data_IF_331213101729
#
_entry.id   IF_331213101729
#
_cell.length_a   1.000
_cell.length_b   1.000
_cell.length_c   1.000
_cell.angle_alpha   90.00
_cell.angle_beta   90.00
_cell.angle_gamma   90.00
#
_symmetry.space_group_name_H-M   'P 1'
#
loop_
_entity.id
_entity.type
_entity.pdbx_description
1 polymer ?
#
# COMPACT_ATOMS: atom_id res chain seq x y z
N UNK A 1 13.42 0.10 -1.88
CA UNK A 1 13.02 2.06 -1.56
C UNK A 1 14.70 2.42 -2.17
N UNK A 2 16.27 2.19 -1.65
CA UNK A 2 17.12 3.02 -2.21
C UNK A 2 17.52 3.97 -3.78
N UNK A 3 16.90 2.12 -4.53
CA UNK A 3 17.23 2.16 -6.03
C UNK A 3 15.62 3.50 -6.57
N UNK A 4 14.83 3.22 -5.89
CA UNK A 4 13.47 4.33 -6.05
C UNK A 4 14.26 6.08 -5.49
N UNK A 5 14.39 5.81 -5.04
CA UNK A 5 14.99 7.14 -3.92
C UNK A 5 15.70 7.83 -4.87
N UNK A 6 17.02 6.83 -5.53
CA UNK A 6 18.01 7.57 -6.23
C UNK A 6 17.48 7.93 -7.55
N UNK A 7 16.16 7.21 -8.29
CA UNK A 7 16.02 7.60 -9.39
C UNK A 7 15.30 8.65 -9.37
N UNK A 8 14.53 9.19 -8.35
CA UNK A 8 13.38 10.17 -8.09
C UNK A 8 14.31 11.16 -7.77
N UNK A 9 15.98 11.30 -7.09
CA UNK A 9 16.72 12.17 -7.22
C UNK A 9 17.28 12.67 -8.58
N UNK A 10 17.21 12.08 -9.42
CA UNK A 10 17.67 11.93 -10.79
C UNK A 10 16.28 12.46 -11.93
N UNK A 11 15.52 12.70 -11.86
CA UNK A 11 14.22 12.66 -12.42
C UNK A 11 14.36 14.29 -12.03
N UNK A 12 14.06 14.53 -14.36
CA UNK A 12 14.34 16.13 -14.55
C UNK A 12 13.65 16.11 -15.29
N UNK A 13 13.42 17.05 -16.18
CA UNK A 13 13.21 17.33 -17.64
C UNK A 13 13.27 16.56 -18.95
N UNK A 14 14.98 16.03 -18.58
CA UNK A 14 15.40 15.56 -19.63
C UNK A 14 14.68 14.17 -20.18
N UNK A 15 13.48 13.51 -19.20
CA UNK A 15 13.49 12.42 -19.70
C UNK A 15 12.04 12.47 -20.39
N UNK A 16 11.97 13.42 -20.62
CA UNK A 16 10.85 13.62 -22.44
C UNK A 16 11.88 13.77 -23.21
N UNK A 17 11.25 13.99 -24.97
CA UNK A 17 11.90 13.76 -25.85
C UNK A 17 11.45 15.66 -26.14
N UNK A 18 12.51 16.65 -26.54
CA UNK A 18 12.41 17.77 -27.10
C UNK A 18 10.89 17.66 -28.02
N UNK A 19 10.17 18.84 -27.67
CA UNK A 19 8.93 19.16 -28.54
C UNK A 19 7.63 18.86 -27.78
N UNK A 20 7.87 17.33 -26.51
CA UNK A 20 7.03 16.82 -25.62
C UNK A 20 6.11 17.98 -24.85
N UNK A 21 4.87 18.08 -24.35
CA UNK A 21 4.65 19.22 -23.20
C UNK A 21 5.12 18.48 -22.08
N UNK A 22 5.51 19.11 -20.67
CA UNK A 22 5.70 18.92 -19.60
C UNK A 22 4.83 17.76 -18.98
N UNK A 23 3.71 17.88 -19.48
CA UNK A 23 2.61 17.40 -18.90
C UNK A 23 2.77 15.71 -19.02
N UNK A 24 3.52 15.26 -19.98
CA UNK A 24 3.79 14.04 -19.85
C UNK A 24 4.99 13.39 -19.14
N UNK A 25 5.41 14.07 -18.43
CA UNK A 25 6.22 13.88 -16.85
C UNK A 25 5.76 13.32 -16.25
N UNK A 26 4.42 13.39 -15.82
CA UNK A 26 3.60 13.10 -15.19
C UNK A 26 3.59 11.40 -15.09
N UNK A 27 3.56 10.72 -16.79
CA UNK A 27 3.30 9.68 -16.32
C UNK A 27 4.56 8.90 -16.83
N UNK A 28 5.93 9.68 -17.26
CA UNK A 28 6.84 9.42 -17.09
C UNK A 28 7.40 8.70 -15.77
N UNK A 29 7.06 9.47 -14.77
CA UNK A 29 7.47 8.95 -13.66
C UNK A 29 6.49 8.09 -12.70
N UNK A 30 5.21 7.60 -12.78
CA UNK A 30 4.94 6.68 -12.89
C UNK A 30 5.39 5.51 -12.28
N UNK A 31 6.27 4.43 -13.25
CA UNK A 31 6.75 3.30 -12.94
C UNK A 31 8.30 3.59 -12.14
N UNK A 32 8.67 5.02 -12.11
CA UNK A 32 9.86 5.40 -11.02
C UNK A 32 9.28 5.32 -9.58
N UNK A 33 8.56 6.25 -9.31
CA UNK A 33 7.38 5.93 -8.02
C UNK A 33 6.37 4.55 -7.92
N UNK A 34 6.08 4.07 -8.48
CA UNK A 34 5.66 2.76 -7.83
C UNK A 34 6.54 1.48 -8.41
N UNK A 35 8.15 1.92 -8.61
CA UNK A 35 8.88 0.97 -8.66
C UNK A 35 8.86 0.04 -7.37
N UNK A 36 8.97 -0.16 -6.72
CA UNK A 36 8.85 -1.01 -5.09
C UNK A 36 7.63 -1.76 -5.05
N UNK A 37 6.86 -1.64 -6.20
CA UNK A 37 5.41 -2.38 -5.91
C UNK A 37 5.89 -3.92 -5.92
N UNK A 38 6.68 -4.72 -6.64
CA UNK A 38 6.87 -5.79 -6.79
C UNK A 38 7.63 -6.52 -5.42
N UNK A 39 8.83 -5.59 -4.96
CA UNK A 39 9.33 -5.93 -3.38
C UNK A 39 8.29 -5.94 -2.38
N UNK A 40 7.30 -4.92 -2.72
CA UNK A 40 6.33 -4.89 -1.63
C UNK A 40 5.62 -6.31 -1.49
N UNK A 41 5.05 -6.82 -2.63
CA UNK A 41 3.99 -7.95 -2.78
C UNK A 41 5.35 -9.06 -2.55
N UNK A 42 6.44 -9.14 -2.55
CA UNK A 42 7.64 -10.25 -2.45
C UNK A 42 7.60 -10.47 -0.60
N UNK A 43 8.14 -9.05 -0.45
CA UNK A 43 8.13 -8.82 1.39
C UNK A 43 7.11 -9.19 2.10
N UNK A 44 6.07 -8.94 2.05
CA UNK A 44 4.33 -9.21 1.89
C UNK A 44 4.35 -10.84 2.56
N UNK A 45 4.75 -11.25 1.19
CA UNK A 45 4.28 -13.25 1.01
C UNK A 45 4.89 -13.66 2.66
N UNK A 46 6.49 -12.97 3.25
CA UNK A 46 6.76 -13.57 4.25
C UNK A 46 5.86 -13.66 5.13
N UNK A 47 4.97 -12.79 5.71
CA UNK A 47 4.22 -12.68 6.44
C UNK A 47 3.16 -13.34 6.53
N UNK A 48 2.47 -14.73 7.75
CA UNK A 48 2.14 -15.81 7.99
C UNK A 48 2.69 -16.97 6.55
N UNK A 49 4.20 -16.61 5.83
CA UNK A 49 4.64 -17.32 5.49
C UNK A 49 4.98 -18.85 5.87
N UNK A 50 5.15 -19.38 4.49
CA UNK A 50 5.49 -20.79 4.53
C UNK A 50 6.75 -21.30 3.58
N UNK A 51 7.85 -21.73 4.20
CA UNK A 51 8.78 -22.61 3.11
C UNK A 51 8.13 -23.65 2.86
N UNK A 52 7.59 -23.39 0.92
CA UNK A 52 7.05 -24.72 0.28
C UNK A 52 8.30 -25.83 0.12
N UNK A 53 8.30 -27.15 0.36
CA UNK A 53 8.63 -28.24 0.57
C UNK A 53 7.77 -29.10 -0.68
N UNK A 54 8.04 -29.54 -1.95
CA UNK A 54 7.10 -29.77 -2.83
C UNK A 54 7.26 -31.62 -2.69
N UNK A 55 8.39 -32.16 -2.16
CA UNK A 55 8.49 -32.93 -2.13
C UNK A 55 7.24 -34.05 -2.41
N UNK A 56 7.68 -35.12 -2.91
CA UNK A 56 6.81 -36.02 -3.64
C UNK A 56 6.81 -37.27 -2.69
N UNK A 57 5.69 -37.90 -2.74
CA UNK A 57 6.08 -39.60 -1.83
C UNK A 57 7.18 -40.51 -1.95
N UNK A 58 7.53 -40.86 -0.69
CA UNK A 58 8.89 -41.44 -1.23
C UNK A 58 10.19 -40.73 -0.74
N UNK A 59 9.93 -39.29 -0.69
CA UNK A 59 11.17 -38.34 -0.48
C UNK A 59 11.72 -38.17 1.10
N UNK A 60 13.43 -37.96 1.43
CA UNK A 60 13.59 -38.25 2.69
C UNK A 60 13.34 -37.23 3.58
N UNK A 61 12.85 -36.38 3.16
CA UNK A 61 12.31 -35.29 4.17
C UNK A 61 11.42 -34.67 3.35
N UNK A 62 10.42 -33.98 4.56
CA UNK A 62 9.28 -32.96 3.64
C UNK A 62 9.16 -31.92 4.77
N UNK A 63 10.32 -30.74 4.57
CA UNK A 63 9.67 -29.86 5.91
C UNK A 63 9.19 -28.35 5.38
N UNK A 64 7.97 -28.55 5.46
CA UNK A 64 6.87 -27.35 5.48
C UNK A 64 7.12 -26.69 6.73
N UNK A 65 8.26 -25.72 7.10
CA UNK A 65 8.24 -24.87 8.02
C UNK A 65 7.43 -23.23 7.71
N UNK A 66 6.99 -22.38 8.93
CA UNK A 66 7.00 -21.11 9.37
C UNK A 66 7.91 -20.32 8.69
N UNK A 67 7.78 -19.59 7.93
CA UNK A 67 8.76 -17.87 8.13
C UNK A 67 9.05 -17.76 9.65
N UNK A 68 10.50 -17.61 10.07
CA UNK A 68 11.06 -17.51 11.37
C UNK A 68 10.08 -16.23 11.94
N UNK A 69 9.95 -16.07 13.16
CA UNK A 69 9.77 -15.27 13.86
C UNK A 69 10.03 -13.49 14.16
N UNK A 70 11.49 -13.37 13.49
CA UNK A 70 12.47 -12.69 13.56
C UNK A 70 12.18 -12.11 11.90
N UNK A 71 12.34 -13.03 10.89
CA UNK A 71 12.20 -12.51 9.22
C UNK A 71 10.60 -12.23 9.17
N UNK A 72 9.59 -12.38 9.87
CA UNK A 72 8.20 -12.09 9.31
C UNK A 72 8.17 -10.21 10.59
N UNK A 73 8.76 -10.29 11.39
CA UNK A 73 8.75 -9.09 11.75
C UNK A 73 9.80 -8.08 10.99
N UNK A 74 10.89 -8.39 10.94
CA UNK A 74 11.59 -8.00 9.53
C UNK A 74 11.08 -7.51 8.37
N UNK A 75 10.27 -8.50 7.72
CA UNK A 75 9.31 -8.30 6.74
C UNK A 75 8.13 -7.20 7.06
N UNK A 76 7.18 -7.04 8.15
CA UNK A 76 6.31 -6.17 8.98
C UNK A 76 6.94 -5.29 8.95
N UNK A 77 8.22 -4.95 9.40
CA UNK A 77 8.68 -3.18 9.80
C UNK A 77 9.09 -2.47 8.07
N UNK A 78 9.40 -3.69 7.19
CA UNK A 78 9.53 -3.37 5.66
C UNK A 78 8.63 -2.87 5.16
N UNK A 79 7.36 -3.52 5.26
CA UNK A 79 6.29 -3.41 4.59
C UNK A 79 5.73 -2.11 5.06
N UNK A 80 6.00 -2.14 6.44
CA UNK A 80 4.88 -0.42 6.54
C UNK A 80 6.13 0.79 6.73
N UNK A 81 7.29 0.57 6.61
CA UNK A 81 8.31 1.90 6.08
C UNK A 81 7.57 1.94 4.82
N UNK A 82 7.38 1.10 3.64
CA UNK A 82 6.47 1.63 2.55
C UNK A 82 5.61 2.49 2.26
N UNK A 83 4.97 2.83 3.34
CA UNK A 83 3.65 3.35 3.34
C UNK A 83 3.74 4.59 3.99
N UNK A 84 5.08 4.72 5.10
CA UNK A 84 5.49 6.01 5.62
C UNK A 84 5.22 7.48 4.44
N UNK A 85 5.10 8.42 5.34
CA UNK A 85 4.12 9.40 4.78
C UNK A 85 5.90 9.93 4.26
N UNK A 86 7.31 9.86 5.08
CA UNK A 86 8.69 10.11 4.08
C UNK A 86 9.08 9.45 2.94
N UNK A 87 8.25 8.15 3.09
CA UNK A 87 8.94 7.57 1.81
C UNK A 87 7.39 7.65 0.35
N UNK A 88 6.45 8.07 0.76
CA UNK A 88 5.47 8.07 -0.43
C UNK A 88 5.10 9.64 -0.71
N UNK A 89 6.23 10.56 0.45
CA UNK A 89 6.23 12.49 -0.49
C UNK A 89 7.03 12.11 -1.56
N UNK A 90 6.59 12.69 -2.75
CA UNK A 90 7.14 13.24 -4.09
C UNK A 90 7.38 14.99 -3.53
N UNK A 91 9.00 14.79 -3.83
CA UNK A 91 9.80 15.81 -3.64
C UNK A 91 9.15 16.97 -4.29
N UNK A 92 9.11 18.37 -3.90
CA UNK A 92 8.33 19.07 -4.33
C UNK A 92 9.67 19.79 -5.46
N UNK A 93 10.62 20.11 -5.65
CA UNK A 93 11.21 19.99 -7.02
C UNK A 93 10.85 19.40 -8.28
N UNK A 94 10.42 18.01 -7.79
CA UNK A 94 9.60 16.60 -8.93
C UNK A 94 7.88 17.06 -9.22
N UNK A 95 7.74 17.80 -8.14
CA UNK A 95 6.25 17.80 -8.77
C UNK A 95 5.82 18.78 -9.29
N UNK A 96 7.15 20.09 -8.91
CA UNK A 96 6.86 21.63 -9.45
C UNK A 96 7.54 21.10 -11.36
N UNK A 97 7.77 19.81 -12.01
CA UNK A 97 7.78 19.47 -13.10
C UNK A 97 6.76 19.29 -13.55
N UNK A 98 5.08 19.15 -12.87
CA UNK A 98 3.91 18.42 -13.25
C UNK A 98 2.96 19.38 -13.25
N UNK A 99 3.14 20.17 -14.24
CA UNK A 99 1.53 21.06 -14.78
C UNK A 99 0.59 20.50 -14.81
N UNK A 100 -0.81 21.24 -14.62
CA UNK A 100 -1.81 20.87 -15.36
C UNK A 100 -1.87 19.85 -16.77
N UNK A 101 -2.78 18.30 -16.77
CA UNK A 101 -2.80 18.20 -18.08
C UNK A 101 -2.80 19.01 -19.43
N UNK A 102 -1.97 19.04 -20.22
CA UNK A 102 -2.09 19.25 -21.80
C UNK A 102 -3.65 19.30 -21.90
N UNK A 103 -3.67 20.47 -23.57
CA UNK A 103 -5.01 19.76 -24.24
C UNK A 103 -3.98 18.78 -25.20
N UNK A 104 -5.31 17.72 -25.40
CA UNK A 104 -4.76 16.29 -26.44
C UNK A 104 -3.78 15.36 -25.19
N UNK A 105 -3.82 15.76 -24.12
CA UNK A 105 -2.82 14.41 -23.30
C UNK A 105 -3.91 14.10 -21.88
N UNK A 106 -4.56 13.95 -22.41
CA UNK A 106 -5.60 13.11 -21.54
C UNK A 106 -5.01 12.35 -20.08
N UNK A 107 -5.68 11.53 -19.28
CA UNK A 107 -4.64 10.42 -18.26
C UNK A 107 -4.72 9.42 -18.97
N UNK A 108 -4.39 8.29 -18.93
CA UNK A 108 -4.74 6.83 -19.78
C UNK A 108 -4.62 6.16 -18.43
N UNK A 109 -4.83 4.28 -18.99
CA UNK A 109 -4.37 3.66 -17.47
C UNK A 109 -2.94 3.65 -17.11
N UNK A 110 -2.15 3.99 -17.75
CA UNK A 110 -1.02 4.11 -17.12
C UNK A 110 -0.65 5.56 -16.43
N UNK A 111 -1.71 6.27 -16.27
CA UNK A 111 -1.39 7.66 -15.60
C UNK A 111 -1.77 7.44 -14.02
N UNK A 112 -0.94 8.40 -13.26
CA UNK A 112 -1.74 7.98 -12.11
C UNK A 112 -3.16 8.52 -12.15
N UNK A 113 -4.06 7.82 -10.88
CA UNK A 113 -4.96 8.19 -10.42
C UNK A 113 -5.01 9.55 -9.77
N UNK A 114 -6.52 10.42 -9.72
CA UNK A 114 -6.49 12.43 -9.21
C UNK A 114 -7.48 12.20 -9.05
N UNK A 115 -7.99 12.42 -7.76
CA UNK A 115 -8.87 13.59 -7.32
C UNK A 115 -9.51 14.77 -7.28
N UNK A 116 -8.55 15.48 -7.93
CA UNK A 116 -7.71 17.00 -8.39
C UNK A 116 -7.87 17.83 -10.07
N UNK A 117 -8.81 16.59 -10.51
CA UNK A 117 -8.86 16.91 -11.86
C UNK A 117 -7.23 16.92 -13.22
N UNK A 118 -7.50 17.70 -13.72
CA UNK A 118 -6.26 17.74 -14.51
C UNK A 118 -5.31 18.36 -14.06
N UNK A 119 -5.09 18.46 -12.34
CA UNK A 119 -4.03 18.71 -11.72
C UNK A 119 -3.51 17.94 -11.49
N UNK A 120 -2.20 17.86 -10.99
CA UNK A 120 -1.88 17.01 -10.89
C UNK A 120 -1.90 16.65 -9.02
N UNK A 121 -2.31 15.30 -8.15
CA UNK A 121 -2.50 14.95 -7.16
C UNK A 121 -1.61 13.90 -6.23
N UNK A 122 -0.32 14.42 -5.39
CA UNK A 122 0.27 13.71 -4.93
C UNK A 122 -0.47 13.13 -4.02
N UNK A 123 -1.53 13.16 -3.22
CA UNK A 123 -2.28 12.78 -2.25
C UNK A 123 -2.92 11.18 -2.76
N UNK A 124 -3.46 11.17 -3.68
CA UNK A 124 -4.19 10.02 -4.95
C UNK A 124 -2.86 8.86 -5.55
N UNK A 125 -1.89 9.72 -5.59
CA UNK A 125 -0.49 9.10 -5.84
C UNK A 125 -0.06 8.06 -5.27
N UNK A 126 0.46 8.69 -3.95
CA UNK A 126 0.55 7.74 -2.70
C UNK A 126 -0.18 7.01 -2.46
N UNK A 127 -1.74 7.44 -2.35
CA UNK A 127 -2.65 6.69 -2.21
C UNK A 127 -2.41 5.09 -3.07
N UNK A 128 -2.38 5.35 -4.34
CA UNK A 128 -2.68 4.13 -4.77
C UNK A 128 -1.61 2.96 -4.20
N UNK A 129 -0.08 3.35 -3.93
CA UNK A 129 0.97 3.04 -3.86
C UNK A 129 0.59 2.54 -1.72
N UNK A 130 -0.08 3.00 -1.11
CA UNK A 130 -0.06 2.44 0.01
C UNK A 130 -1.74 1.71 0.05
N UNK A 131 -2.46 2.02 -0.44
CA UNK A 131 -3.41 1.16 -1.24
C UNK A 131 -3.15 -0.39 -1.40
N UNK A 132 -2.39 -0.39 -2.10
CA UNK A 132 -2.19 -1.79 -2.23
C UNK A 132 -1.09 -2.58 -1.59
N UNK A 133 -0.45 -1.88 -0.98
CA UNK A 133 0.51 -2.24 0.85
C UNK A 133 -0.78 -2.91 1.71
N UNK A 134 -1.79 -2.06 1.60
CA UNK A 134 -2.66 -2.32 2.67
C UNK A 134 -3.17 -3.40 2.42
N UNK A 135 -3.90 -3.68 0.71
CA UNK A 135 -4.73 -4.76 0.31
C UNK A 135 -4.04 -6.10 1.08
N UNK A 136 -2.65 -6.00 0.37
CA UNK A 136 -1.53 -7.15 0.31
C UNK A 136 -1.73 -7.83 2.21
N UNK A 137 -1.33 -6.38 2.78
CA UNK A 137 -1.03 -6.68 4.71
C UNK A 137 -2.05 -7.40 5.03
N UNK A 138 -3.61 -6.72 4.66
CA UNK A 138 -4.81 -7.06 4.76
C UNK A 138 -5.46 -8.29 4.53
N UNK A 139 -4.73 -8.76 3.31
CA UNK A 139 -5.51 -10.26 2.99
C UNK A 139 -5.89 -11.24 4.00
N UNK A 140 -6.95 -11.13 3.58
CA UNK A 140 -7.80 -12.56 4.45
C UNK A 140 -7.07 -13.86 5.02
N UNK A 141 -6.92 -14.49 3.88
CA UNK A 141 -6.04 -15.17 3.61
C UNK A 141 -4.45 -14.99 4.63
N UNK A 142 -3.81 -13.92 4.70
CA UNK A 142 -2.99 -13.41 5.73
C UNK A 142 -3.04 -13.91 6.78
N UNK A 143 -4.04 -13.22 7.37
CA UNK A 143 -4.48 -12.58 8.12
C UNK A 143 -5.19 -14.21 9.51
N UNK A 144 -5.74 -14.58 8.73
CA UNK A 144 -5.89 -16.45 8.69
C UNK A 144 -4.78 -17.55 8.85
N UNK A 145 -3.61 -17.27 8.35
CA UNK A 145 -2.58 -17.87 8.42
C UNK A 145 -1.54 -17.32 9.57
N UNK A 146 -1.73 -16.21 9.66
CA UNK A 146 -0.98 -15.01 10.99
C UNK A 146 -1.57 -15.63 12.39
N UNK A 147 -2.74 -15.70 12.04
CA UNK A 147 -3.46 -16.02 13.67
C UNK A 147 -3.32 -17.62 14.15
N UNK A 148 -3.56 -18.58 12.88
CA UNK A 148 -3.01 -20.02 12.90
C UNK A 148 -1.66 -20.53 13.59
N UNK A 149 -1.11 -19.67 12.98
CA UNK A 149 0.79 -19.95 13.17
C UNK A 149 1.11 -19.28 14.37
N UNK A 150 0.61 -18.20 14.84
CA UNK A 150 0.87 -17.78 16.53
C UNK A 150 0.21 -18.90 17.27
N UNK A 151 -1.24 -19.71 17.14
CA UNK A 151 -1.78 -21.01 18.28
C UNK A 151 -0.67 -22.07 18.30
N UNK A 152 -0.29 -22.08 16.88
CA UNK A 152 1.00 -23.40 16.76
C UNK A 152 1.97 -23.22 17.14
N UNK A 153 2.31 -22.24 17.25
CA UNK A 153 3.65 -21.37 18.11
C UNK A 153 3.77 -20.37 18.41
N UNK A 154 3.85 -19.96 20.35
CA UNK A 154 3.42 -18.81 20.57
C UNK A 154 4.23 -17.92 20.09
N UNK A 155 5.64 -18.02 19.54
CA UNK A 155 6.80 -16.79 19.43
C UNK A 155 6.70 -16.19 18.24
N UNK A 156 5.82 -16.75 17.18
CA UNK A 156 5.23 -16.28 16.49
C UNK A 156 4.90 -14.67 15.64
N UNK A 157 4.99 -14.55 14.66
CA UNK A 157 4.19 -12.77 14.78
C UNK A 157 2.57 -13.07 15.26
N UNK A 158 2.26 -12.40 16.20
CA UNK A 158 0.48 -11.98 16.55
C UNK A 158 -0.04 -11.45 15.72
N UNK A 159 -1.41 -11.71 15.31
CA UNK A 159 -1.89 -10.53 14.70
C UNK A 159 -2.44 -9.30 15.55
N UNK A 160 -2.07 -9.29 16.84
CA UNK A 160 -2.20 -8.36 17.76
C UNK A 160 -1.34 -7.63 17.35
N UNK A 161 0.37 -7.83 17.46
CA UNK A 161 1.27 -7.49 17.21
C UNK A 161 1.13 -6.97 15.83
N UNK A 162 1.12 -7.19 14.76
CA UNK A 162 0.66 -6.61 13.33
C UNK A 162 -0.25 -5.63 13.63
N UNK A 163 -1.36 -5.24 14.32
CA UNK A 163 -2.41 -4.26 14.21
C UNK A 163 -2.01 -3.40 14.91
N UNK A 164 -1.27 -3.29 16.16
CA UNK A 164 -0.48 -2.94 16.89
C UNK A 164 0.54 -1.80 16.10
N UNK A 165 1.48 -2.27 15.64
CA UNK A 165 2.66 -2.16 14.59
C UNK A 165 2.04 -1.45 13.44
N UNK A 166 0.83 -1.58 12.63
CA UNK A 166 0.83 -1.07 12.02
C UNK A 166 -0.38 0.39 12.03
N UNK A 167 -0.74 0.49 13.28
CA UNK A 167 -1.56 1.59 14.03
C UNK A 167 -0.70 2.52 14.12
N UNK A 168 0.51 2.30 14.98
CA UNK A 168 1.14 2.76 15.45
C UNK A 168 2.27 3.57 14.47
N UNK A 169 2.06 3.36 13.45
CA UNK A 169 3.07 4.03 12.46
C UNK A 169 2.32 5.65 12.57
N UNK A 170 1.51 5.54 12.40
CA UNK A 170 0.44 6.87 12.07
C UNK A 170 0.44 7.86 13.13
N UNK A 171 0.19 7.32 14.74
CA UNK A 171 0.58 8.06 15.72
C UNK A 171 1.47 9.04 16.24
N UNK A 172 2.94 8.83 14.83
CA UNK A 172 3.94 10.04 15.04
C UNK A 172 3.52 11.44 14.56
N UNK A 173 4.04 12.36 14.90
CA UNK A 173 4.17 13.81 14.56
C UNK A 173 4.86 13.75 13.04
N UNK A 174 4.50 14.57 12.56
CA UNK A 174 5.14 14.98 11.07
C UNK A 174 6.12 16.19 10.92
N UNK A 175 7.09 16.03 10.51
CA UNK A 175 7.92 17.24 10.56
C UNK A 175 7.33 18.42 9.20
N UNK A 176 6.23 18.20 8.25
CA UNK A 176 5.96 19.24 7.48
C UNK A 176 4.68 18.43 7.34
N UNK A 177 3.22 19.82 7.41
CA UNK A 177 2.11 19.61 6.55
C UNK A 177 1.72 19.16 5.57
N UNK A 178 2.93 18.77 4.90
CA UNK A 178 3.04 17.81 3.76
C UNK A 178 2.63 16.34 3.99
N UNK A 179 3.52 16.33 5.01
CA UNK A 179 3.66 14.68 5.54
C UNK A 179 2.55 14.35 6.15
N UNK A 180 1.88 15.50 6.89
CA UNK A 180 0.69 15.61 7.60
C UNK A 180 -0.07 14.28 6.74
N UNK A 181 -0.31 15.75 5.97
CA UNK A 181 -1.84 15.49 4.99
C UNK A 181 -1.52 13.91 4.18
N UNK A 182 -0.12 13.41 4.00
CA UNK A 182 -0.17 12.17 3.70
C UNK A 182 -0.45 10.85 4.69
N UNK A 183 -0.34 11.39 5.92
CA UNK A 183 -0.47 10.65 7.04
C UNK A 183 -1.40 10.24 7.42
N UNK A 184 -2.65 11.08 7.18
CA UNK A 184 -3.68 11.32 7.67
C UNK A 184 -4.83 10.74 6.38
N UNK A 185 -4.13 10.50 4.74
CA UNK A 185 -4.47 10.39 3.53
C UNK A 185 -4.69 9.09 3.85
N UNK A 186 -3.18 8.40 3.97
CA UNK A 186 -2.75 6.71 4.34
C UNK A 186 -3.53 5.79 5.63
N UNK A 187 -3.53 7.05 6.82
CA UNK A 187 -4.71 6.30 7.64
C UNK A 187 -5.87 6.18 7.27
N UNK A 188 -6.23 7.05 6.74
CA UNK A 188 -7.62 6.78 6.13
C UNK A 188 -7.75 5.53 5.59
N UNK A 189 -7.31 5.34 4.34
CA UNK A 189 -7.02 4.33 3.74
C UNK A 189 -6.57 2.87 4.40
N UNK A 190 -5.90 2.89 5.73
CA UNK A 190 -5.47 1.73 6.39
C UNK A 190 -7.06 1.62 7.27
N UNK A 191 -8.27 2.29 7.72
CA UNK A 191 -8.84 2.06 8.79
C UNK A 191 -10.06 1.37 7.51
N UNK A 192 -10.38 1.58 6.58
CA UNK A 192 -11.24 0.97 5.65
C UNK A 192 -10.82 -0.05 5.45
N UNK A 193 -9.26 -0.50 5.33
CA UNK A 193 -9.02 -1.60 4.64
C UNK A 193 -9.00 -2.41 6.12
N UNK A 194 -8.66 -2.47 7.25
CA UNK A 194 -8.99 -3.04 8.29
C UNK A 194 -10.66 -3.03 8.59
N UNK A 195 -11.54 -2.35 8.20
CA UNK A 195 -12.84 -2.33 8.41
C UNK A 195 -13.07 -3.46 7.45
N UNK A 196 -13.05 -3.35 6.01
CA UNK A 196 -12.90 -4.34 4.90
C UNK A 196 -12.97 -5.73 5.52
N UNK A 197 -11.16 -5.88 5.72
CA UNK A 197 -10.67 -7.33 6.41
C UNK A 197 -11.88 -7.86 7.67
N UNK A 198 -12.48 -6.85 8.44
CA UNK A 198 -13.02 -7.24 9.60
C UNK A 198 -14.56 -8.15 8.90
N UNK A 199 -15.48 -7.73 7.88
CA UNK A 199 -16.52 -8.40 7.25
C UNK A 199 -15.99 -9.61 5.98
N UNK A 200 -14.65 -9.02 5.42
CA UNK A 200 -14.44 -10.63 4.93
C UNK A 200 -15.41 -12.17 4.51
N UNK A 201 -15.78 -12.50 4.12
CA UNK A 201 -16.60 -14.06 3.90
C UNK A 201 -15.11 -15.20 4.32
N UNK A 202 -14.13 -14.87 3.88
CA UNK A 202 -13.02 -15.60 3.89
C UNK A 202 -12.13 -15.35 4.79
N UNK A 203 -12.27 -14.56 6.47
CA UNK A 203 -12.05 -13.93 7.38
C UNK A 203 -12.45 -15.12 8.65
N UNK A 204 -11.42 -16.24 8.98
CA UNK A 204 -12.16 -16.74 10.00
C UNK A 204 -12.71 -15.25 11.63
N UNK A 205 -13.88 -16.11 12.27
CA UNK A 205 -14.52 -15.34 12.93
C UNK A 205 -13.27 -15.03 13.90
N UNK A 206 -12.66 -15.72 14.65
CA UNK A 206 -11.41 -15.16 15.29
C UNK A 206 -10.37 -14.03 15.13
N UNK A 207 -10.26 -14.19 13.26
CA UNK A 207 -9.67 -12.98 12.75
C UNK A 207 -10.67 -11.61 12.93
N UNK A 208 -11.88 -11.79 12.12
CA UNK A 208 -12.99 -11.03 12.39
C UNK A 208 -12.81 -10.04 13.74
N UNK A 209 -13.00 -11.03 15.01
CA UNK A 209 -13.27 -10.11 16.26
C UNK A 209 -11.99 -9.47 16.93
N UNK A 210 -10.83 -10.06 16.15
CA UNK A 210 -9.61 -9.42 16.46
C UNK A 210 -9.37 -7.93 15.80
N UNK A 211 -9.96 -7.89 14.38
CA UNK A 211 -9.89 -6.73 13.75
C UNK A 211 -11.21 -6.01 14.18
N UNK A 212 -12.20 -6.16 14.72
CA UNK A 212 -13.34 -5.63 15.71
C UNK A 212 -12.64 -5.26 16.50
N UNK A 213 -12.34 -6.13 17.12
CA UNK A 213 -11.63 -4.98 18.44
C UNK A 213 -10.57 -4.05 18.89
N UNK A 214 -9.87 -4.24 17.69
CA UNK A 214 -9.00 -3.12 17.55
C UNK A 214 -9.36 -2.26 16.64
N UNK A 215 -10.78 -1.96 15.81
CA UNK A 215 -11.30 -1.10 15.79
C UNK A 215 -11.48 -0.40 16.86
N UNK A 216 -12.68 -0.86 17.88
CA UNK A 216 -12.80 0.03 18.95
C UNK A 216 -11.59 0.33 19.55
N UNK A 217 -10.66 -0.06 19.64
CA UNK A 217 -9.46 0.82 20.56
C UNK A 217 -9.43 1.51 19.85
N UNK A 218 -9.25 1.61 18.44
CA UNK A 218 -8.63 2.55 17.48
C UNK A 218 -9.57 4.17 17.91
N UNK A 219 -11.06 3.82 17.84
CA UNK A 219 -11.70 5.22 18.57
C UNK A 219 -11.01 6.23 19.44
N UNK A 220 -10.65 5.34 20.79
CA UNK A 220 -9.71 6.13 21.78
C UNK A 220 -8.25 6.40 21.21
N UNK A 221 -7.32 6.24 20.17
CA UNK A 221 -6.09 6.68 19.70
C UNK A 221 -6.46 7.81 18.54
N UNK A 222 -7.76 7.81 18.37
CA UNK A 222 -8.14 8.61 17.68
C UNK A 222 -8.39 10.30 17.90
N UNK A 223 -8.65 10.09 18.91
CA UNK A 223 -8.94 11.33 19.94
C UNK A 223 -7.59 11.76 20.93
N UNK A 224 -6.30 10.62 20.98
CA UNK A 224 -5.12 10.97 21.24
C UNK A 224 -4.11 11.46 20.65
N UNK A 225 -4.56 10.82 19.48
CA UNK A 225 -3.00 11.46 18.21
C UNK A 225 -3.72 11.68 17.63
N UNK A 226 -4.72 12.07 16.89
CA UNK A 226 -4.94 12.92 15.72
C UNK A 226 -6.36 13.87 15.94
N UNK A 227 -6.05 14.49 16.97
CA UNK A 227 -7.28 15.53 17.77
C UNK A 227 -8.00 16.25 16.51
N UNK A 228 -7.18 16.85 15.28
CA UNK A 228 -7.91 17.22 14.37
C UNK A 228 -8.83 16.85 13.06
N UNK A 229 -8.72 15.25 12.63
CA UNK A 229 -9.18 15.01 12.53
C UNK A 229 -10.11 13.61 12.89
N UNK A 230 -9.96 13.61 14.31
CA UNK A 230 -10.71 12.65 15.19
C UNK A 230 -12.32 12.51 14.53
N UNK A 231 -12.96 13.70 15.01
CA UNK A 231 -14.05 13.89 14.12
C UNK A 231 -14.75 12.44 13.12
N UNK A 232 -13.65 13.12 12.40
CA UNK A 232 -13.78 12.20 10.98
C UNK A 232 -13.60 10.92 11.00
N UNK A 233 -12.44 10.81 11.41
CA UNK A 233 -12.19 9.26 11.73
C UNK A 233 -13.70 8.44 12.50
N UNK A 234 -13.97 8.84 13.78
CA UNK A 234 -15.30 8.74 14.53
C UNK A 234 -16.18 8.87 13.91
N UNK A 235 -16.71 9.17 12.72
CA UNK A 235 -17.93 9.85 11.98
C UNK A 235 -18.07 8.14 11.05
N UNK A 236 -16.64 7.86 10.50
CA UNK A 236 -16.31 6.65 9.62
C UNK A 236 -16.61 5.21 10.16
N UNK A 237 -15.97 5.10 11.15
CA UNK A 237 -16.76 4.10 12.48
C UNK A 237 -17.93 3.88 12.95
N UNK A 238 -18.23 5.23 13.52
CA UNK A 238 -20.54 5.34 13.15
C UNK A 238 -20.87 4.14 11.84
N UNK A 239 -21.18 5.01 10.99
CA UNK A 239 -21.15 4.74 9.61
C UNK A 239 -20.78 2.90 9.82
N UNK A 240 -19.68 2.32 9.57
CA UNK A 240 -18.83 1.23 9.82
C UNK A 240 -20.27 0.46 10.72
N UNK A 241 -20.44 0.70 11.87
CA UNK A 241 -20.60 0.24 13.10
C UNK A 241 -22.63 -0.06 12.80
N UNK A 242 -23.25 1.02 11.92
CA UNK A 242 -24.50 0.98 11.52
C UNK A 242 -24.84 -0.22 11.09
N UNK A 243 -23.99 -0.57 9.50
CA UNK A 243 -24.16 -1.55 8.65
C UNK A 243 -22.97 -2.03 7.95
N UNK A 244 -22.01 -3.08 9.02
CA UNK A 244 -21.06 -3.48 8.77
C UNK A 244 -20.57 -4.30 7.49
N UNK A 245 -21.97 -5.28 7.15
CA UNK A 245 -22.06 -6.33 6.04
C UNK A 245 -22.28 -5.24 4.57
N UNK A 246 -22.95 -4.65 4.48
CA UNK A 246 -22.63 -3.12 3.48
C UNK A 246 -21.07 -2.60 3.67
N UNK A 247 -20.71 -2.77 3.80
CA UNK A 247 -19.22 -1.86 3.65
C UNK A 247 -18.13 -2.07 2.66
N UNK A 248 -18.57 -1.25 1.91
CA UNK A 248 -17.66 -1.32 0.46
C UNK A 248 -16.50 -0.67 0.75
N UNK A 249 -15.32 -1.41 -0.23
CA UNK A 249 -13.80 -1.04 -0.05
C UNK A 249 -13.85 0.40 -1.26
N UNK A 250 -14.83 0.53 -2.24
CA UNK A 250 -15.09 1.05 -3.15
C UNK A 250 -14.23 2.43 -3.44
N UNK A 251 -13.81 3.04 -2.29
CA UNK A 251 -13.12 4.70 -2.38
C UNK A 251 -11.50 4.04 -1.93
N UNK A 252 -10.96 3.64 -2.71
CA UNK A 252 -9.19 3.91 -2.75
C UNK A 252 -9.25 3.56 -4.12
N UNK A 253 -8.01 4.64 -4.53
CA UNK A 253 -7.27 4.72 -5.35
C UNK A 253 -6.64 3.34 -5.88
N UNK A 254 -6.47 2.46 -6.95
CA UNK A 254 -5.95 1.44 -7.88
C UNK A 254 -4.25 1.96 -7.92
N UNK A 255 -3.43 1.09 -8.24
CA UNK A 255 -2.32 1.41 -9.23
C UNK A 255 -2.53 1.42 -10.43
N UNK A 256 -1.95 1.96 -11.55
CA UNK A 256 -2.21 1.78 -12.73
C UNK A 256 -1.67 1.21 -13.20
N UNK A 257 -2.42 -0.37 -14.19
CA UNK A 257 -2.02 -1.26 -14.92
C UNK A 257 -0.28 -1.20 -15.44
N UNK A 258 -0.14 0.06 -15.68
CA UNK A 258 1.57 -0.02 -16.60
C UNK A 258 1.44 -0.90 -17.90
N UNK A 259 2.99 -0.52 -18.27
CA UNK A 259 2.60 -0.91 -19.96
C UNK A 259 2.70 -2.44 -19.63
N UNK A 260 2.49 -3.05 -20.61
CA UNK A 260 2.46 -4.41 -20.68
C UNK A 260 3.58 -4.98 -21.58
N UNK A 261 4.36 -5.93 -20.47
CA UNK A 261 5.54 -6.47 -20.68
C UNK A 261 5.45 -7.48 -21.64
N UNK A 262 6.32 -7.07 -22.62
CA UNK A 262 6.82 -7.92 -23.84
C UNK A 262 5.82 -7.84 -25.00
N UNK A 263 4.53 -7.07 -24.88
CA UNK A 263 4.12 -6.58 -26.39
C UNK A 263 4.21 -5.88 -27.51
N UNK A 264 5.47 -5.75 -27.41
CA UNK A 264 6.47 -5.37 -28.34
C UNK A 264 6.87 -6.39 -29.81
N UNK A 265 6.06 -6.34 -30.62
CA UNK A 265 6.35 -6.74 -31.33
C UNK A 265 7.47 -6.06 -32.50
N UNK A 266 8.74 -6.31 -32.28
CA UNK A 266 9.71 -6.06 -32.88
C UNK A 266 9.66 -5.91 -34.60
N UNK A 267 8.98 -4.98 -34.98
CA UNK A 267 8.46 -4.97 -36.60
C UNK A 267 10.33 -3.63 -36.35
N UNK A 268 10.83 -4.46 -36.84
CA UNK A 268 12.44 -3.57 -37.44
C UNK A 268 11.52 -3.65 -38.55
N UNK A 269 11.53 -2.19 -39.18
CA UNK A 269 11.36 -1.97 -40.25
C UNK A 269 12.63 -1.54 -41.56
N UNK A 270 11.96 -2.88 -42.14
CA UNK A 270 12.98 -3.33 -43.15
C UNK A 270 13.09 -2.48 -44.06
N UNK A 271 14.56 -1.88 -44.26
CA UNK A 271 15.18 -0.75 -44.67
C UNK A 271 15.11 -1.07 -46.05
N UNK A 272 14.05 -0.42 -46.70
CA UNK A 272 14.41 -0.42 -48.60
C UNK A 272 15.13 0.89 -48.87
#
# INVERSE_FOLDING_TARGET
MSVRTVAINQFSLNQIPKGQPHSVLEDVFVPIYYLHRYQTEAAVKMLGGQHYDYSIKGARSSINQTVSPEEQRHALRTVLNTIAPLQLHIPERVEALFPPRAFGYPRSRESFKSSMGVSFDPLTAAGSAASMTLEFLFHPARLNRIYWQQVRYPNQLSLDELLEKSAEMFNSEQSSARLTALNEYVLNLYLRQVMAASVAKQALPQVKAKLKDHLYHWERWAKKYHKELAAHYLDMLNQYWQNPEDFDLMDRPDLPDGSPIGSDLCIFPELD
#
